data_IF_823997414466
#
_entry.id   IF_823997414466
#
_cell.length_a   1.000
_cell.length_b   1.000
_cell.length_c   1.000
_cell.angle_alpha   90.00
_cell.angle_beta   90.00
_cell.angle_gamma   90.00
#
_symmetry.space_group_name_H-M   'P 1'
#
loop_
_entity.id
_entity.type
_entity.pdbx_description
1 polymer ?
#
# COMPACT_ATOMS: atom_id res chain seq x y z
N UNK A 1 64.46 -2.01 24.31
CA UNK A 1 63.01 -1.87 24.61
C UNK A 1 62.70 -2.31 25.69
N UNK A 2 62.23 -2.05 26.83
CA UNK A 2 61.35 -2.51 28.06
C UNK A 2 60.28 -3.54 27.68
N UNK A 3 60.03 -5.10 28.31
CA UNK A 3 59.22 -6.03 28.17
C UNK A 3 57.96 -5.09 28.73
N UNK A 4 57.87 -3.91 29.24
CA UNK A 4 56.65 -2.98 29.47
C UNK A 4 55.85 -2.45 28.35
N UNK A 5 56.75 -1.82 27.09
CA UNK A 5 56.39 -1.05 26.22
C UNK A 5 56.23 -1.79 24.90
N UNK A 6 56.71 -3.36 25.03
CA UNK A 6 55.96 -4.39 24.02
C UNK A 6 54.87 -4.79 24.07
N UNK A 7 54.61 -4.76 25.66
CA UNK A 7 53.03 -5.07 26.00
C UNK A 7 52.20 -4.08 25.48
N UNK A 8 52.67 -3.33 25.62
CA UNK A 8 51.44 -1.72 25.10
C UNK A 8 51.46 -1.35 24.03
N UNK A 9 52.45 -1.77 22.96
CA UNK A 9 52.47 -1.62 21.37
C UNK A 9 51.45 -2.77 20.97
N UNK A 10 51.68 -4.33 21.76
CA UNK A 10 50.66 -5.32 21.46
C UNK A 10 49.37 -5.03 21.49
N UNK A 11 48.76 -4.44 22.75
CA UNK A 11 47.58 -4.25 22.86
C UNK A 11 46.50 -3.49 22.37
N UNK A 12 47.62 -2.29 21.76
CA UNK A 12 46.94 -1.16 20.76
C UNK A 12 46.73 -1.96 19.16
N UNK A 13 47.98 -2.62 19.18
CA UNK A 13 47.40 -3.63 17.74
C UNK A 13 46.41 -3.92 17.91
N UNK A 14 45.85 -5.00 18.69
CA UNK A 14 45.03 -5.70 19.09
C UNK A 14 43.38 -4.65 18.97
N UNK A 15 43.41 -3.57 19.93
CA UNK A 15 42.41 -3.11 19.37
C UNK A 15 42.10 -2.57 18.48
N UNK A 16 42.99 -2.05 17.52
CA UNK A 16 42.30 -1.77 16.22
C UNK A 16 42.31 -2.58 15.11
N UNK A 17 42.63 -4.02 15.54
CA UNK A 17 42.11 -5.10 14.80
C UNK A 17 40.92 -5.81 15.10
N UNK A 18 40.44 -4.94 16.39
CA UNK A 18 38.42 -5.32 16.77
C UNK A 18 37.83 -4.55 16.56
N UNK A 19 38.66 -3.12 16.61
CA UNK A 19 37.94 -1.89 16.32
C UNK A 19 37.01 -1.27 15.40
N UNK A 20 37.72 -2.29 14.25
CA UNK A 20 37.03 -1.58 12.62
C UNK A 20 35.86 -3.24 12.43
N UNK A 21 34.58 -2.87 12.99
CA UNK A 21 33.52 -4.25 13.04
C UNK A 21 32.56 -3.13 12.90
N UNK A 22 32.38 -1.91 13.12
CA UNK A 22 30.68 -1.29 13.20
C UNK A 22 30.80 -0.37 12.48
N UNK A 23 31.02 -1.09 11.19
CA UNK A 23 29.74 -0.22 9.90
C UNK A 23 28.76 -0.96 10.13
N UNK A 24 28.09 0.04 10.82
CA UNK A 24 26.64 -0.55 11.35
C UNK A 24 26.01 -1.49 9.84
N UNK A 25 25.71 -2.81 10.26
CA UNK A 25 25.05 -3.09 9.13
C UNK A 25 23.96 -2.74 8.53
N UNK A 26 23.66 -2.89 7.29
CA UNK A 26 22.74 -1.81 6.77
C UNK A 26 21.26 -3.05 7.43
N UNK A 27 20.20 -2.42 7.02
CA UNK A 27 19.54 -2.80 7.86
C UNK A 27 18.82 -3.86 6.90
N UNK A 28 18.83 -5.27 7.06
CA UNK A 28 18.50 -6.15 6.09
C UNK A 28 17.22 -6.55 6.43
N UNK A 29 16.30 -5.44 6.09
CA UNK A 29 14.65 -5.87 5.87
C UNK A 29 14.18 -6.04 4.56
N UNK A 30 13.18 -6.79 4.55
CA UNK A 30 12.52 -7.43 2.78
C UNK A 30 10.86 -6.70 3.04
N UNK A 31 10.74 -6.55 1.94
CA UNK A 31 9.28 -5.60 2.06
C UNK A 31 8.65 -6.26 0.78
N UNK A 32 7.65 -6.84 1.56
CA UNK A 32 6.79 -7.35 -0.28
C UNK A 32 5.56 -6.57 -0.27
N UNK A 33 5.57 -6.43 -2.07
CA UNK A 33 4.47 -4.94 -2.38
C UNK A 33 3.79 -5.24 -3.24
N UNK A 34 2.57 -5.26 -3.17
CA UNK A 34 1.90 -6.49 -4.12
C UNK A 34 0.91 -4.81 -4.55
N UNK A 35 0.58 -4.85 -5.96
CA UNK A 35 -0.20 -3.55 -6.52
C UNK A 35 -1.73 -4.91 -6.98
N UNK A 36 -2.39 -3.57 -7.20
CA UNK A 36 -3.62 -4.13 -7.62
C UNK A 36 -3.58 -3.86 -9.22
N UNK A 37 -3.32 -4.60 -10.78
CA UNK A 37 -2.69 -4.01 -11.75
C UNK A 37 -2.08 -2.84 -11.75
N UNK A 38 -1.57 -2.21 -13.02
CA UNK A 38 -0.84 -1.14 -13.34
C UNK A 38 -1.47 -0.44 -14.70
N UNK A 39 -2.73 -0.15 -14.92
CA UNK A 39 -3.25 0.66 -15.81
C UNK A 39 -3.51 1.75 -15.78
N UNK A 40 -4.02 2.31 -14.59
CA UNK A 40 -3.39 3.87 -14.16
C UNK A 40 -2.31 4.27 -13.42
N UNK A 41 -1.93 5.82 -13.85
CA UNK A 41 -0.89 6.31 -13.32
C UNK A 41 -0.45 6.25 -11.90
N UNK A 42 -1.46 5.94 -11.39
CA UNK A 42 -1.12 6.01 -9.46
C UNK A 42 -1.01 4.84 -9.15
N UNK A 43 -1.00 3.09 -9.73
CA UNK A 43 -0.35 2.07 -9.34
C UNK A 43 0.89 2.23 -9.54
N UNK A 44 1.27 2.82 -10.64
CA UNK A 44 2.95 2.91 -11.63
C UNK A 44 3.39 3.59 -10.36
N UNK A 45 2.91 4.70 -10.08
CA UNK A 45 4.17 5.86 -9.34
C UNK A 45 4.05 5.49 -8.07
N UNK A 46 3.05 4.57 -7.57
CA UNK A 46 3.05 4.41 -5.92
C UNK A 46 3.79 3.26 -5.83
N UNK A 47 3.95 2.19 -7.18
CA UNK A 47 4.57 1.07 -6.66
C UNK A 47 5.92 1.64 -6.79
N UNK A 48 6.70 2.39 -7.94
CA UNK A 48 8.01 3.12 -8.00
C UNK A 48 8.39 3.53 -6.55
N UNK A 49 7.43 4.18 -6.20
CA UNK A 49 8.01 5.20 -5.13
C UNK A 49 7.97 4.25 -3.53
N UNK A 50 7.28 3.50 -3.65
CA UNK A 50 7.71 1.77 -2.45
C UNK A 50 8.93 1.39 -2.54
N UNK A 51 9.01 0.97 -3.89
CA UNK A 51 10.55 0.40 -4.49
C UNK A 51 11.80 1.23 -4.22
N UNK A 52 11.35 2.47 -4.37
CA UNK A 52 12.44 3.67 -4.04
C UNK A 52 12.97 3.49 -2.69
N UNK A 53 11.40 4.02 -1.89
CA UNK A 53 11.75 4.46 -0.47
C UNK A 53 12.32 3.02 0.23
N UNK A 54 12.22 1.91 -0.23
CA UNK A 54 12.63 0.53 0.62
C UNK A 54 14.21 0.97 -0.06
N UNK A 55 14.67 0.76 -0.92
CA UNK A 55 15.90 0.72 -1.42
C UNK A 55 17.14 1.47 -1.10
N UNK A 56 16.25 2.71 -0.77
CA UNK A 56 16.75 4.32 0.11
C UNK A 56 17.19 3.78 1.63
N UNK A 57 16.38 2.99 2.11
CA UNK A 57 16.63 2.74 3.78
C UNK A 57 17.14 1.26 4.06
N UNK A 58 18.03 0.94 2.80
CA UNK A 58 18.82 -0.19 2.98
C UNK A 58 18.16 -1.40 2.34
N UNK A 59 16.69 -1.28 2.35
CA UNK A 59 15.77 -3.26 2.77
C UNK A 59 16.16 -3.46 0.56
N UNK A 60 15.68 -4.44 1.13
CA UNK A 60 14.70 -5.22 0.03
C UNK A 60 13.32 -5.51 -0.70
N UNK A 61 13.06 -4.51 -1.88
CA UNK A 61 11.90 -5.05 -2.30
C UNK A 61 11.63 -6.31 -3.02
N UNK A 62 10.50 -6.14 -2.67
CA UNK A 62 9.90 -7.79 -3.53
C UNK A 62 8.53 -7.04 -3.89
N UNK A 63 8.47 -6.77 -5.18
CA UNK A 63 7.26 -6.12 -5.62
C UNK A 63 6.52 -6.89 -7.10
N UNK A 64 4.95 -7.22 -6.55
CA UNK A 64 4.60 -8.29 -7.69
C UNK A 64 3.31 -7.04 -8.21
N UNK A 65 3.07 -7.32 -9.32
CA UNK A 65 1.66 -6.78 -9.87
C UNK A 65 0.35 -8.50 -9.97
N UNK A 66 -0.42 -7.82 -10.01
CA UNK A 66 -1.72 -9.17 -9.87
C UNK A 66 -2.76 -8.53 -11.08
N UNK A 67 -3.37 -9.28 -11.28
CA UNK A 67 -4.87 -8.62 -11.83
C UNK A 67 -6.29 -9.15 -11.13
N UNK A 68 -5.65 -10.51 -10.37
CA UNK A 68 -6.61 -11.21 -9.97
C UNK A 68 -6.55 -11.17 -8.27
N UNK A 69 -8.07 -11.40 -7.52
CA UNK A 69 -7.44 -11.42 -6.28
C UNK A 69 -7.06 -13.06 -5.60
N UNK A 70 -7.14 -13.99 -6.79
CA UNK A 70 -6.44 -15.61 -6.47
C UNK A 70 -4.77 -14.99 -6.50
N UNK A 71 -4.61 -14.32 -7.96
CA UNK A 71 -2.94 -14.30 -8.05
C UNK A 71 -2.14 -13.12 -6.39
N UNK A 72 -3.26 -12.31 -6.19
CA UNK A 72 -2.56 -11.78 -5.15
C UNK A 72 -2.75 -12.45 -3.56
N UNK A 73 -3.53 -13.23 -3.41
CA UNK A 73 -3.27 -14.28 -2.52
C UNK A 73 -1.86 -15.15 -2.49
N UNK A 74 -1.75 -15.38 -3.89
CA UNK A 74 -0.52 -16.12 -4.06
C UNK A 74 0.20 -15.56 -4.01
N UNK A 75 0.68 -14.29 -4.52
CA UNK A 75 1.73 -13.12 -3.94
C UNK A 75 1.90 -13.13 -2.60
N UNK A 76 0.88 -13.07 -1.57
CA UNK A 76 0.95 -12.74 -0.10
C UNK A 76 1.57 -14.11 0.29
N UNK A 77 1.20 -15.28 0.04
CA UNK A 77 1.46 -16.60 0.30
C UNK A 77 3.60 -16.85 -0.04
N UNK A 78 3.37 -16.25 -0.91
CA UNK A 78 5.34 -16.40 -1.40
C UNK A 78 6.06 -15.72 -0.62
N UNK A 79 5.33 -14.19 -0.45
CA UNK A 79 5.91 -13.12 0.43
C UNK A 79 6.34 -13.92 1.82
N UNK A 80 5.26 -14.50 2.63
CA UNK A 80 4.92 -15.46 3.83
C UNK A 80 6.31 -16.47 3.60
N UNK A 81 6.33 -17.31 2.48
CA UNK A 81 7.49 -18.48 2.33
C UNK A 81 8.93 -17.78 2.03
N UNK A 82 8.64 -16.67 1.74
CA UNK A 82 10.03 -15.94 1.53
C UNK A 82 10.78 -15.09 3.21
N UNK A 83 9.77 -15.08 4.04
CA UNK A 83 9.85 -14.66 5.29
C UNK A 83 10.15 -13.35 5.29
N UNK A 84 9.41 -12.31 4.62
CA UNK A 84 9.23 -10.94 4.46
C UNK A 84 8.74 -9.97 5.80
N UNK A 85 9.65 -8.97 6.17
CA UNK A 85 9.10 -8.10 7.41
C UNK A 85 8.13 -7.88 7.64
N UNK A 86 7.71 -7.46 6.47
CA UNK A 86 6.59 -6.50 5.96
C UNK A 86 5.76 -7.25 4.57
N UNK A 87 4.49 -6.39 4.78
CA UNK A 87 2.95 -6.51 3.36
C UNK A 87 2.86 -5.33 3.00
N UNK A 88 3.01 -4.28 1.61
CA UNK A 88 2.28 -3.46 1.93
C UNK A 88 1.20 -4.00 0.27
N UNK A 89 -0.14 -3.69 0.81
CA UNK A 89 -1.32 -3.67 -0.67
C UNK A 89 -1.50 -2.97 -1.10
N UNK A 90 -0.99 -2.71 -1.94
CA UNK A 90 -1.62 -1.31 -2.82
C UNK A 90 -3.11 -1.62 -4.01
N UNK A 91 -3.89 -0.69 -3.52
CA UNK A 91 -4.91 -0.54 -4.22
C UNK A 91 -6.16 -2.02 -4.66
N UNK A 92 -6.96 -1.37 -4.49
CA UNK A 92 -8.35 -2.42 -4.54
C UNK A 92 -8.83 -2.67 -3.04
N UNK A 93 -9.14 -3.53 -2.61
CA UNK A 93 -9.51 -4.01 -1.21
C UNK A 93 -8.98 -5.38 -0.47
N UNK A 94 -8.08 -5.14 0.65
CA UNK A 94 -7.36 -5.22 1.42
C UNK A 94 -8.06 -6.83 2.22
N UNK A 95 -9.45 -6.58 2.03
CA UNK A 95 -10.40 -7.56 2.94
C UNK A 95 -10.73 -8.97 1.94
N UNK A 96 -10.26 -9.06 0.77
CA UNK A 96 -10.65 -9.87 -0.47
C UNK A 96 -9.33 -10.72 -0.46
N UNK A 97 -8.26 -10.64 0.58
CA UNK A 97 -6.89 -11.10 0.92
C UNK A 97 -6.74 -11.58 2.61
N UNK A 98 -8.18 -11.14 3.12
CA UNK A 98 -7.85 -11.76 4.03
C UNK A 98 -7.54 -12.44 5.18
N UNK A 99 -7.49 -13.82 4.63
CA UNK A 99 -7.10 -15.52 5.32
C UNK A 99 -5.81 -15.14 4.68
N UNK A 100 -5.28 -14.86 4.17
CA UNK A 100 -3.98 -14.99 3.55
C UNK A 100 -3.04 -14.12 4.49
N UNK A 101 -3.83 -13.00 4.74
CA UNK A 101 -3.09 -11.65 5.36
C UNK A 101 -3.09 -11.75 6.66
N UNK A 102 -4.25 -12.37 7.36
CA UNK A 102 -4.85 -13.21 9.02
C UNK A 102 -3.29 -13.83 9.18
N UNK A 103 -2.84 -14.87 8.34
CA UNK A 103 -1.40 -15.46 8.47
C UNK A 103 -0.43 -14.99 8.24
N UNK A 104 -0.11 -14.08 7.34
CA UNK A 104 0.97 -13.33 7.32
C UNK A 104 1.35 -12.54 9.04
N UNK A 105 0.04 -12.05 9.03
CA UNK A 105 0.19 -11.45 10.64
C UNK A 105 0.63 -12.31 11.61
N UNK A 106 0.17 -13.91 12.00
CA UNK A 106 0.13 -14.53 12.86
C UNK A 106 1.35 -15.00 13.01
N UNK A 107 2.29 -14.54 11.24
CA UNK A 107 3.38 -15.04 11.64
C UNK A 107 4.93 -13.90 12.03
N UNK A 108 3.99 -12.68 12.11
CA UNK A 108 4.81 -11.27 13.08
C UNK A 108 5.07 -10.24 11.70
N UNK A 109 4.72 -10.51 10.49
CA UNK A 109 5.08 -9.74 9.21
C UNK A 109 3.62 -8.52 9.29
N UNK A 110 4.64 -7.14 9.36
CA UNK A 110 3.65 -6.12 9.08
C UNK A 110 3.07 -6.03 7.87
N UNK A 111 1.32 -5.56 8.27
CA UNK A 111 0.47 -5.32 7.29
C UNK A 111 0.54 -4.15 7.22
N UNK A 112 0.82 -3.25 5.95
CA UNK A 112 0.48 -2.05 5.72
C UNK A 112 -0.63 -1.98 4.25
N UNK A 113 -1.43 -0.93 4.31
CA UNK A 113 -2.40 -0.81 3.13
C UNK A 113 -2.11 0.70 2.77
N UNK A 114 -2.13 0.68 1.24
CA UNK A 114 -2.03 1.68 0.65
C UNK A 114 -2.78 2.06 -0.37
N UNK A 115 -3.87 2.69 0.01
CA UNK A 115 -5.26 2.96 -0.71
C UNK A 115 -5.97 1.94 -0.93
N UNK A 116 -5.78 0.65 -0.45
CA UNK A 116 -6.66 -0.67 -0.42
C UNK A 116 -7.04 -0.89 0.80
N UNK A 117 -7.56 0.22 1.94
CA UNK A 117 -8.61 0.41 3.34
C UNK A 117 -8.14 -0.20 4.21
N UNK A 118 -9.22 -0.65 5.39
CA UNK A 118 -8.63 -1.17 6.63
C UNK A 118 -9.06 -1.98 7.04
N UNK A 119 -8.68 -2.76 8.04
CA UNK A 119 -9.22 -4.10 8.41
C UNK A 119 -8.52 -4.33 9.80
N UNK A 120 -9.04 -5.34 10.84
CA UNK A 120 -8.43 -5.50 12.09
C UNK A 120 -6.85 -5.89 12.33
N UNK A 121 -6.74 -6.71 10.92
CA UNK A 121 -5.37 -7.36 10.55
C UNK A 121 -4.27 -6.23 10.32
N UNK A 122 -4.90 -5.27 10.08
CA UNK A 122 -4.22 -3.91 9.15
C UNK A 122 -3.30 -3.12 10.21
N UNK A 123 -1.25 -2.91 10.49
CA UNK A 123 -1.15 -2.39 11.16
C UNK A 123 -0.73 -0.83 11.17
N UNK A 124 -0.94 -0.83 9.28
CA UNK A 124 -0.79 0.93 9.22
C UNK A 124 -1.68 0.73 7.79
N UNK A 125 -2.49 2.19 7.77
CA UNK A 125 -3.08 2.84 6.95
C UNK A 125 -2.77 4.00 6.28
N UNK A 126 -2.27 4.12 4.62
CA UNK A 126 -2.22 5.04 3.79
C UNK A 126 -3.13 5.20 2.96
N UNK A 127 -3.94 6.44 3.31
CA UNK A 127 -4.76 6.60 2.21
C UNK A 127 -5.37 8.07 2.09
N UNK A 128 -5.99 8.76 1.22
CA UNK A 128 -6.79 9.59 0.93
C UNK A 128 -8.15 9.48 1.71
N UNK A 129 -8.78 10.82 2.15
CA UNK A 129 -9.59 10.65 2.77
C UNK A 129 -10.74 10.57 2.04
N UNK A 130 -11.08 9.41 1.33
CA UNK A 130 -12.86 9.13 -0.08
C UNK A 130 -13.52 9.26 0.68
N UNK A 131 -13.66 9.58 1.18
CA UNK A 131 -15.51 10.20 2.13
C UNK A 131 -15.02 11.63 2.35
N UNK A 132 -14.26 12.20 2.37
CA UNK A 132 -14.11 14.05 2.30
C UNK A 132 -14.23 14.41 1.12
N UNK A 133 -13.31 13.44 -0.34
CA UNK A 133 -12.78 13.57 -1.20
C UNK A 133 -14.47 13.16 -2.00
N UNK A 134 -15.37 12.57 -1.61
CA UNK A 134 -16.59 12.32 -2.15
C UNK A 134 -17.33 13.29 -2.08
N UNK A 135 -17.99 13.95 -1.04
CA UNK A 135 -18.81 14.64 -0.61
C UNK A 135 -17.79 15.87 -0.89
N UNK A 136 -16.75 16.39 -1.48
CA UNK A 136 -16.59 17.39 -2.31
C UNK A 136 -16.85 17.21 -3.62
N UNK A 137 -16.71 16.54 -4.43
CA UNK A 137 -16.73 16.00 -5.56
C UNK A 137 -18.45 16.44 -6.12
N UNK A 138 -18.99 15.28 -5.01
CA UNK A 138 -20.64 15.49 -5.32
C UNK A 138 -20.95 16.84 -5.24
N UNK A 139 -20.66 17.60 -4.65
CA UNK A 139 -21.07 18.83 -3.83
C UNK A 139 -20.82 19.49 -5.09
N UNK A 140 -19.72 19.98 -5.44
CA UNK A 140 -18.86 20.63 -6.68
C UNK A 140 -20.02 20.34 -8.02
N UNK A 141 -20.15 18.91 -8.16
CA UNK A 141 -21.17 18.17 -9.30
C UNK A 141 -22.59 19.02 -9.02
N UNK A 142 -23.16 18.95 -7.92
CA UNK A 142 -24.34 19.30 -7.76
C UNK A 142 -24.61 20.73 -7.86
N UNK A 143 -23.28 21.66 -7.77
CA UNK A 143 -23.56 23.13 -8.01
C UNK A 143 -23.40 23.64 -9.49
N UNK A 144 -22.37 22.74 -10.18
CA UNK A 144 -22.23 22.63 -12.00
C UNK A 144 -23.59 22.69 -12.58
N UNK A 145 -24.69 21.85 -12.11
CA UNK A 145 -25.86 21.12 -12.49
C UNK A 145 -27.22 21.83 -11.70
N UNK A 146 -26.92 23.44 -10.82
CA UNK A 146 -27.82 23.87 -10.68
C UNK A 146 -28.78 22.99 -9.87
N UNK A 147 -27.92 21.99 -9.07
CA UNK A 147 -29.26 20.90 -7.92
C UNK A 147 -30.07 20.30 -8.61
N UNK A 148 -30.10 20.35 -10.49
CA UNK A 148 -31.01 19.56 -11.33
C UNK A 148 -30.55 18.92 -12.81
N UNK A 149 -31.19 17.61 -12.48
CA UNK A 149 -30.47 16.66 -13.98
C UNK A 149 -30.07 15.36 -13.44
N UNK A 150 -29.57 14.50 -14.37
CA UNK A 150 -29.46 12.74 -14.53
C UNK A 150 -28.02 12.99 -14.15
N UNK A 151 -27.47 12.22 -13.49
CA UNK A 151 -26.40 11.90 -13.00
C UNK A 151 -26.09 10.09 -13.80
N UNK A 152 -24.81 9.61 -14.14
CA UNK A 152 -24.51 8.96 -14.66
C UNK A 152 -23.35 8.23 -13.86
N UNK A 153 -23.01 7.06 -13.21
CA UNK A 153 -22.23 6.97 -12.48
C UNK A 153 -21.04 6.03 -13.14
N UNK A 154 -19.38 5.92 -13.07
CA UNK A 154 -18.96 5.46 -13.67
C UNK A 154 -18.21 4.68 -12.87
N UNK A 155 -17.93 3.31 -12.32
CA UNK A 155 -16.92 2.71 -11.00
C UNK A 155 -16.41 1.52 -11.31
N UNK A 156 -15.38 1.41 -10.49
CA UNK A 156 -14.96 -0.17 -10.56
C UNK A 156 -15.22 -0.75 -9.01
N UNK A 157 -16.48 -1.74 -8.62
CA UNK A 157 -16.30 -1.56 -7.11
C UNK A 157 -14.94 -2.55 -6.20
N UNK A 158 -13.93 -2.91 -7.37
CA UNK A 158 -13.39 -3.52 -6.22
C UNK A 158 -11.96 -2.90 -6.04
N UNK A 159 -12.42 -1.30 -5.96
CA UNK A 159 -11.40 -0.58 -5.23
C UNK A 159 -12.42 -0.25 -3.87
N UNK A 160 -11.88 -0.22 -2.50
CA UNK A 160 -12.50 0.23 -1.36
C UNK A 160 -12.82 1.95 -1.60
N UNK A 161 -12.07 2.60 -1.89
CA UNK A 161 -11.49 4.07 -2.17
C UNK A 161 -13.07 4.45 -2.93
N UNK A 162 -12.96 3.44 -4.26
CA UNK A 162 -14.25 3.95 -5.20
C UNK A 162 -15.24 3.53 -4.55
N UNK A 163 -15.52 2.48 -4.03
CA UNK A 163 -16.98 3.01 -3.04
C UNK A 163 -17.71 3.73 -1.77
N UNK A 164 -16.53 4.01 -1.17
CA UNK A 164 -16.70 4.88 -0.29
C UNK A 164 -17.37 6.59 -1.05
N UNK A 165 -15.96 6.88 -1.92
CA UNK A 165 -16.51 8.18 -2.77
C UNK A 165 -17.61 8.15 -3.24
N UNK A 166 -18.07 6.94 -4.32
CA UNK A 166 -19.63 6.55 -4.76
C UNK A 166 -20.80 6.84 -3.41
N UNK A 167 -20.22 5.90 -2.51
CA UNK A 167 -21.47 6.35 -1.31
C UNK A 167 -21.83 7.88 -0.83
N UNK A 168 -21.09 8.28 -0.86
CA UNK A 168 -20.79 9.90 -0.70
C UNK A 168 -22.03 10.60 -1.61
N UNK A 169 -21.31 10.51 -3.12
CA UNK A 169 -22.19 10.74 -4.26
C UNK A 169 -23.69 10.69 -4.28
N UNK A 170 -24.02 9.57 -3.66
CA UNK A 170 -25.42 8.75 -3.37
C UNK A 170 -25.78 9.55 -2.31
N UNK A 171 -25.05 9.96 -0.97
CA UNK A 171 -25.97 10.65 0.49
C UNK A 171 -25.70 12.18 -0.11
N UNK A 172 -25.03 12.91 -0.85
CA UNK A 172 -24.96 13.90 -1.14
C UNK A 172 -26.49 14.58 -2.15
N UNK A 173 -26.74 13.13 -3.27
CA UNK A 173 -27.81 13.69 -4.18
C UNK A 173 -29.25 13.37 -3.03
N UNK A 174 -29.29 13.13 -1.63
CA UNK A 174 -30.56 13.23 -1.51
C UNK A 174 -31.02 14.63 -1.09
N UNK A 175 -30.17 15.92 -0.89
CA UNK A 175 -30.42 16.99 -0.88
C UNK A 175 -30.72 17.53 -1.80
N UNK A 176 -31.10 16.70 -3.15
CA UNK A 176 -30.99 17.88 -4.32
C UNK A 176 -32.35 16.62 -5.00
N UNK A 177 -33.45 16.84 -4.71
CA UNK A 177 -34.69 16.58 -5.40
C UNK A 177 -35.16 16.30 -6.98
N UNK A 178 -34.19 17.60 -7.52
CA UNK A 178 -34.26 17.83 -8.86
C UNK A 178 -33.55 16.68 -9.45
N UNK A 179 -32.45 15.90 -8.63
CA UNK A 179 -31.35 15.10 -9.44
C UNK A 179 -31.45 13.68 -9.14
N UNK A 180 -31.40 12.90 -10.58
CA UNK A 180 -31.60 11.66 -10.03
C UNK A 180 -30.27 10.72 -10.81
N UNK A 181 -30.28 9.67 -9.91
CA UNK A 181 -28.67 9.05 -10.58
C UNK A 181 -29.86 7.93 -12.11
N UNK A 182 -29.32 8.10 -13.36
CA UNK A 182 -30.49 7.61 -14.13
C UNK A 182 -29.12 6.52 -14.29
N UNK A 183 -28.14 5.74 -14.66
CA UNK A 183 -27.68 4.75 -14.42
C UNK A 183 -26.31 4.57 -13.72
N UNK A 184 -25.94 3.49 -13.86
CA UNK A 184 -24.49 3.39 -13.19
C UNK A 184 -23.93 2.26 -14.36
N UNK A 185 -22.39 2.13 -14.36
CA UNK A 185 -21.65 1.44 -15.23
C UNK A 185 -20.34 0.91 -14.07
N UNK A 186 -20.71 -0.81 -14.17
CA UNK A 186 -18.93 -0.93 -13.96
C UNK A 186 -18.36 -0.33 -14.99
N UNK A 187 -16.88 0.01 -15.00
CA UNK A 187 -15.50 0.35 -15.92
C UNK A 187 -14.45 -0.72 -15.14
N UNK A 188 -13.93 -1.75 -15.91
CA UNK A 188 -12.69 -1.93 -16.05
C UNK A 188 -11.85 -1.27 -16.83
N UNK A 189 -10.65 -0.87 -16.61
CA UNK A 189 -9.76 -0.44 -17.56
C UNK A 189 -9.29 -1.23 -18.34
N UNK A 190 -9.27 -1.15 -19.75
CA UNK A 190 -8.22 -1.66 -20.53
C UNK A 190 -6.75 -2.09 -19.70
N UNK A 191 -6.41 -3.10 -20.04
CA UNK A 191 -4.90 -3.28 -19.26
C UNK A 191 -5.18 -3.56 -17.92
N UNK A 192 -6.69 -3.90 -17.08
CA UNK A 192 -6.24 -4.34 -15.89
C UNK A 192 -6.53 -5.79 -16.03
N UNK A 193 -6.14 -6.69 -16.58
CA UNK A 193 -6.60 -8.41 -16.93
C UNK A 193 -5.30 -8.28 -17.99
#
# INVERSE_FOLDING_TARGET
>A
MSKKILILSFAVLLFVLFGVSAIGSAKDFKVGINNFGQANFFARIGRESLIDEVEILGGTPIATVTASVPERINAIENYISMGVDAIIIQEGDIKMAAPALEEAKKQGIIIASMDAGTADFVDIVVESNNWVMGAIAATELMQRIDGKGKVVEIFNDLGQMIRMRRKELQAVITEYPGVEIAAGFTYAWPDFF
#
